data_IF_388369514025
#
_entry.id   IF_388369514025
#
_cell.length_a   1.000
_cell.length_b   1.000
_cell.length_c   1.000
_cell.angle_alpha   90.00
_cell.angle_beta   90.00
_cell.angle_gamma   90.00
#
_symmetry.space_group_name_H-M   'P 1'
#
loop_
_entity.id
_entity.type
_entity.pdbx_description
1 polymer ?
#
# COMPACT_ATOMS: atom_id res chain seq x y z
N UNK A 1 4.40 18.75 -8.80
CA UNK A 1 5.25 19.59 -9.18
C UNK A 1 5.64 19.38 -10.65
N UNK A 2 6.08 20.90 -11.38
CA UNK A 2 6.21 21.03 -12.30
C UNK A 2 6.33 20.08 -13.49
N UNK A 3 7.23 19.12 -12.83
CA UNK A 3 8.45 17.84 -13.69
C UNK A 3 8.02 16.40 -13.35
N UNK A 4 6.84 16.81 -12.99
CA UNK A 4 5.42 15.48 -12.37
C UNK A 4 6.49 14.55 -11.45
N UNK A 5 7.20 14.92 -10.70
CA UNK A 5 7.91 14.46 -9.61
C UNK A 5 6.82 14.80 -8.22
N UNK A 6 6.71 13.32 -7.58
CA UNK A 6 6.30 13.56 -5.69
C UNK A 6 7.54 14.04 -4.91
N UNK A 7 6.54 14.75 -4.28
CA UNK A 7 7.68 15.58 -2.90
C UNK A 7 6.40 15.25 -1.57
N UNK A 8 7.78 15.16 -0.66
CA UNK A 8 6.97 15.32 0.42
C UNK A 8 6.67 16.78 0.89
N UNK A 9 5.19 16.69 0.96
CA UNK A 9 4.75 17.99 1.52
C UNK A 9 4.76 18.35 3.06
N UNK A 10 4.13 17.25 3.47
CA UNK A 10 3.59 17.18 5.13
C UNK A 10 3.49 15.68 5.87
N UNK A 11 3.74 15.67 6.79
CA UNK A 11 3.85 14.34 8.00
C UNK A 11 3.25 15.14 9.22
N UNK A 12 2.69 14.48 9.95
CA UNK A 12 2.66 14.51 11.70
C UNK A 12 2.34 13.26 12.72
N UNK A 13 2.77 13.03 13.93
CA UNK A 13 2.41 12.39 14.88
C UNK A 13 1.39 12.29 15.27
N UNK A 14 0.96 11.04 15.31
CA UNK A 14 -0.51 10.60 15.70
C UNK A 14 -0.66 11.35 17.58
N UNK A 15 -1.11 11.62 18.19
CA UNK A 15 -1.45 11.74 19.79
C UNK A 15 -2.95 11.84 20.29
N UNK A 16 -3.43 11.22 20.67
CA UNK A 16 -4.73 11.63 21.20
C UNK A 16 -5.77 10.60 19.95
N UNK A 17 -6.83 10.85 20.59
CA UNK A 17 -7.73 9.89 19.77
C UNK A 17 -8.77 10.44 18.40
N UNK A 18 -8.10 12.04 18.41
CA UNK A 18 -8.49 12.34 17.99
C UNK A 18 -7.62 13.62 16.69
N UNK A 19 -7.24 13.65 15.57
CA UNK A 19 -6.11 13.79 14.83
C UNK A 19 -6.67 15.34 14.42
N UNK A 20 -6.26 16.34 13.97
CA UNK A 20 -6.78 17.60 13.36
C UNK A 20 -5.11 18.18 13.04
N UNK A 21 -4.91 17.90 11.50
CA UNK A 21 -3.69 18.56 10.69
C UNK A 21 -4.11 20.12 10.00
N UNK A 22 -3.33 20.78 9.97
CA UNK A 22 -3.73 22.17 9.31
C UNK A 22 -2.35 22.19 8.36
N UNK A 23 -2.78 22.23 6.90
CA UNK A 23 -1.88 21.99 5.58
C UNK A 23 -1.81 23.76 5.72
N UNK A 24 -0.80 24.51 5.90
CA UNK A 24 -0.89 25.53 5.18
C UNK A 24 -0.28 26.17 3.93
N UNK A 25 -0.03 27.21 2.78
CA UNK A 25 0.31 27.50 1.98
C UNK A 25 0.24 26.26 0.76
N UNK A 26 -0.90 25.77 0.95
CA UNK A 26 -1.53 24.95 -0.33
C UNK A 26 -2.18 26.01 -1.47
N UNK A 27 -1.40 26.47 -2.28
CA UNK A 27 -1.35 27.45 -3.13
C UNK A 27 -1.84 27.28 -4.22
N UNK A 28 -2.58 27.62 -5.09
CA UNK A 28 -2.15 27.93 -6.63
C UNK A 28 -0.98 28.46 -7.37
N UNK A 29 -0.04 27.71 -7.73
CA UNK A 29 0.52 28.22 -8.36
C UNK A 29 0.65 28.59 -9.70
N UNK A 30 0.94 30.10 -9.89
CA UNK A 30 0.78 30.60 -11.46
C UNK A 30 1.25 29.84 -12.37
N UNK A 31 1.83 28.93 -12.18
CA UNK A 31 2.57 27.91 -13.53
C UNK A 31 1.14 26.28 -13.77
N UNK A 32 0.41 26.30 -12.68
CA UNK A 32 -0.27 25.05 -12.82
C UNK A 32 -1.86 25.26 -13.16
N UNK A 33 -2.25 25.35 -14.57
CA UNK A 33 -4.03 25.83 -14.38
C UNK A 33 -4.56 24.19 -13.86
N UNK A 34 -4.13 23.55 -13.41
CA UNK A 34 -4.84 22.24 -13.53
C UNK A 34 -4.83 21.81 -11.65
N UNK A 35 -4.21 22.82 -10.98
CA UNK A 35 -4.09 22.72 -9.61
C UNK A 35 -2.64 21.29 -9.29
N UNK A 36 -2.84 21.31 -7.94
CA UNK A 36 -2.29 20.05 -7.79
C UNK A 36 -2.69 18.35 -7.03
N UNK A 37 -2.34 17.57 -7.08
CA UNK A 37 -2.86 16.27 -6.82
C UNK A 37 -1.89 15.99 -5.35
N UNK A 38 -2.89 15.59 -4.58
CA UNK A 38 -2.37 15.58 -2.93
C UNK A 38 -2.34 14.01 -2.96
N UNK A 39 -1.49 13.12 -2.41
CA UNK A 39 -1.97 11.99 -1.49
C UNK A 39 -2.03 11.73 -0.22
N UNK A 40 -2.82 11.05 0.36
CA UNK A 40 -2.55 11.29 1.78
C UNK A 40 -2.36 9.88 2.46
N UNK A 41 -1.36 9.47 2.17
CA UNK A 41 -0.42 7.93 3.39
C UNK A 41 -1.58 8.07 4.90
N UNK A 42 -1.71 7.15 4.95
CA UNK A 42 -2.72 6.98 6.47
C UNK A 42 -1.55 6.36 7.09
N UNK A 43 -1.67 6.03 8.51
CA UNK A 43 -0.89 5.26 9.41
C UNK A 43 -1.02 3.79 9.50
N UNK A 44 0.17 2.90 8.78
CA UNK A 44 0.10 1.61 8.27
C UNK A 44 -0.35 0.97 10.31
N UNK A 45 -0.37 0.92 11.05
CA UNK A 45 -0.64 0.53 12.02
C UNK A 45 -2.02 1.36 13.36
N UNK A 46 -2.67 1.98 12.29
CA UNK A 46 -3.80 2.43 12.75
C UNK A 46 -4.64 2.63 12.26
N UNK A 47 -6.33 1.79 12.98
CA UNK A 47 -7.62 1.81 12.64
C UNK A 47 -7.71 3.33 12.59
N UNK A 48 -8.39 3.25 11.09
CA UNK A 48 -8.89 4.98 10.89
C UNK A 48 -10.35 4.51 11.22
N UNK A 49 -11.38 5.03 12.14
CA UNK A 49 -12.60 5.23 12.30
C UNK A 49 -13.45 6.03 11.18
N UNK A 50 -12.92 7.44 11.20
CA UNK A 50 -13.27 8.19 10.09
C UNK A 50 -12.25 9.28 9.89
N UNK A 51 -12.59 10.08 8.94
CA UNK A 51 -11.33 10.91 7.89
C UNK A 51 -12.82 11.94 7.52
N UNK A 52 -11.87 12.95 7.70
CA UNK A 52 -12.62 14.71 7.13
C UNK A 52 -11.77 15.44 6.10
N UNK A 53 -11.87 15.88 5.60
CA UNK A 53 -11.14 17.24 4.63
C UNK A 53 -11.82 18.08 4.61
N UNK A 54 -10.89 19.11 4.97
CA UNK A 54 -11.73 20.31 5.20
C UNK A 54 -10.87 21.39 4.28
N UNK A 55 -11.37 21.95 2.69
CA UNK A 55 -10.74 23.70 2.26
C UNK A 55 -11.69 24.67 2.68
N UNK A 56 -10.94 25.86 2.33
CA UNK A 56 -11.62 27.33 2.50
C UNK A 56 -13.17 27.21 1.88
N UNK A 57 -13.95 27.68 2.05
CA UNK A 57 -15.27 28.07 1.60
C UNK A 57 -15.49 28.44 0.29
N UNK A 58 -14.16 29.02 -0.53
CA UNK A 58 -14.20 29.65 -1.56
C UNK A 58 -13.22 28.07 -2.57
N UNK A 59 -12.32 27.68 -2.06
CA UNK A 59 -11.97 26.49 -2.84
C UNK A 59 -12.42 25.02 -3.24
N UNK A 60 -12.04 24.64 -3.92
CA UNK A 60 -12.43 23.28 -4.68
C UNK A 60 -11.57 22.15 -4.09
N UNK A 61 -12.65 21.10 -3.83
CA UNK A 61 -11.51 19.92 -3.41
C UNK A 61 -12.40 18.96 -4.42
N UNK A 62 -11.80 17.89 -5.51
CA UNK A 62 -12.02 16.61 -6.45
C UNK A 62 -11.34 15.74 -6.59
N UNK A 63 -12.18 14.65 -5.90
CA UNK A 63 -11.63 13.59 -5.59
C UNK A 63 -11.06 12.87 -6.78
N UNK A 64 -9.93 12.31 -7.01
CA UNK A 64 -9.01 12.07 -8.21
C UNK A 64 -10.12 10.12 -8.55
N UNK A 65 -10.85 9.73 -9.33
CA UNK A 65 -11.11 8.52 -9.57
C UNK A 65 -10.14 7.47 -9.50
N UNK A 66 -10.75 6.62 -9.08
CA UNK A 66 -9.73 4.99 -8.49
C UNK A 66 -9.38 4.93 -10.01
N UNK A 67 -7.85 4.25 -10.26
CA UNK A 67 -7.31 4.04 -11.41
C UNK A 67 -8.05 2.53 -12.18
N UNK A 68 -8.57 2.66 -13.36
CA UNK A 68 -9.21 1.48 -13.85
C UNK A 68 -7.90 0.40 -14.06
N UNK A 69 -6.83 0.63 -13.49
CA UNK A 69 -5.60 -0.53 -14.50
C UNK A 69 -5.74 -1.06 -12.95
N UNK A 70 -5.49 -2.60 -13.69
CA UNK A 70 -5.17 -3.94 -12.51
C UNK A 70 -4.11 -3.95 -11.47
N UNK A 71 -4.16 -3.67 -10.38
CA UNK A 71 -3.19 -3.53 -9.05
C UNK A 71 -1.90 -4.52 -9.14
N UNK A 72 -1.10 -3.91 -8.37
CA UNK A 72 -0.06 -4.87 -7.75
C UNK A 72 -0.58 -5.48 -6.69
N UNK A 73 -0.58 -6.79 -6.08
CA UNK A 73 -1.06 -6.90 -5.16
C UNK A 73 0.15 -7.89 -4.57
N UNK A 74 0.31 -6.92 -2.94
CA UNK A 74 1.78 -7.22 -1.99
C UNK A 74 0.85 -7.95 -1.15
N UNK A 75 1.19 -9.23 -0.47
CA UNK A 75 1.38 -10.00 0.71
C UNK A 75 1.99 -10.36 1.23
N UNK A 76 2.17 -10.14 2.54
CA UNK A 76 3.53 -10.41 3.50
C UNK A 76 3.15 -9.79 4.70
N UNK A 77 4.54 -10.00 5.34
CA UNK A 77 4.79 -9.71 6.66
C UNK A 77 4.61 -8.34 7.69
N UNK A 78 5.33 -7.70 8.41
CA UNK A 78 5.38 -6.32 8.74
C UNK A 78 6.54 -5.12 8.11
N UNK A 79 7.35 -6.04 7.00
CA UNK A 79 7.99 -5.29 6.50
C UNK A 79 7.29 -4.97 5.34
N UNK A 80 6.40 -5.95 5.28
CA UNK A 80 5.36 -5.26 3.67
C UNK A 80 4.28 -4.57 4.07
N UNK A 81 3.98 -4.75 5.51
CA UNK A 81 3.16 -3.30 6.16
C UNK A 81 3.66 -2.31 6.05
N UNK A 82 5.02 -2.02 6.35
CA UNK A 82 5.85 -0.93 6.38
C UNK A 82 6.40 -0.54 7.90
N UNK A 83 6.84 -1.78 8.53
CA UNK A 83 7.32 -1.81 9.45
C UNK A 83 8.89 -0.82 9.28
N UNK A 84 8.83 0.18 10.44
CA UNK A 84 10.28 0.52 9.96
C UNK A 84 10.23 1.62 9.28
N UNK A 85 9.03 2.02 8.55
CA UNK A 85 8.89 3.25 7.76
C UNK A 85 9.36 4.42 8.12
N UNK A 86 10.26 5.23 7.86
CA UNK A 86 10.35 6.51 8.55
C UNK A 86 8.97 7.46 8.25
N UNK A 87 7.68 7.12 7.35
CA UNK A 87 6.38 7.79 7.51
C UNK A 87 5.71 6.61 6.76
N UNK A 88 4.42 7.05 6.83
CA UNK A 88 3.26 5.82 5.77
C UNK A 88 3.78 5.53 4.53
N UNK A 89 3.86 6.93 3.60
CA UNK A 89 4.74 7.33 2.46
C UNK A 89 5.97 6.53 2.02
N UNK A 90 6.81 6.29 2.91
CA UNK A 90 7.96 5.56 2.54
C UNK A 90 7.76 4.66 2.60
N UNK A 91 6.99 3.36 2.62
CA UNK A 91 6.75 2.08 2.79
C UNK A 91 7.73 1.66 1.38
N UNK A 92 8.10 1.04 0.98
CA UNK A 92 8.63 0.17 0.11
C UNK A 92 7.64 0.05 -0.93
N UNK A 93 6.39 -0.61 -0.10
CA UNK A 93 5.26 -0.98 -1.18
C UNK A 93 4.35 0.15 -1.96
N UNK A 94 4.63 1.78 -0.97
CA UNK A 94 4.42 2.81 -1.35
C UNK A 94 5.11 3.55 -2.24
N UNK A 95 6.31 3.23 -2.18
CA UNK A 95 7.76 3.79 -3.40
C UNK A 95 7.06 2.85 -4.28
N UNK A 96 7.43 1.49 -4.66
CA UNK A 96 7.12 0.83 -5.61
C UNK A 96 5.84 1.29 -5.91
N UNK A 97 4.42 1.68 -5.59
CA UNK A 97 3.47 2.01 -6.64
C UNK A 97 3.39 3.29 -6.85
N UNK A 98 4.45 4.77 -6.60
CA UNK A 98 4.79 5.48 -6.79
C UNK A 98 5.52 5.49 -8.19
N UNK A 99 6.48 4.75 -8.14
CA UNK A 99 7.51 4.52 -9.87
C UNK A 99 6.93 3.81 -10.70
N UNK A 100 6.09 3.15 -10.45
CA UNK A 100 5.26 2.31 -11.21
C UNK A 100 4.40 2.70 -11.67
N UNK A 101 3.46 3.65 -11.08
CA UNK A 101 2.47 4.52 -11.55
C UNK A 101 0.91 3.67 -11.52
N UNK A 102 0.89 2.23 -10.81
CA UNK A 102 0.09 1.51 -10.93
C UNK A 102 -0.89 1.60 -9.68
N UNK A 103 -2.10 1.14 -9.18
CA UNK A 103 -2.34 0.78 -8.06
C UNK A 103 -1.62 -0.31 -7.32
N UNK A 104 -1.78 -0.02 -5.57
CA UNK A 104 -0.99 -1.29 -5.00
C UNK A 104 -1.71 -1.66 -4.11
N UNK A 105 -2.41 -2.73 -3.72
CA UNK A 105 -2.99 -3.13 -2.44
C UNK A 105 -2.31 -4.27 -1.53
N UNK A 106 -1.61 -3.15 -0.51
CA UNK A 106 -0.81 -3.97 0.37
C UNK A 106 -1.69 -4.88 1.34
N UNK A 107 -1.29 -5.59 1.73
CA UNK A 107 -2.24 -7.06 2.52
C UNK A 107 -1.01 -7.28 3.50
N UNK A 108 0.06 -6.66 4.05
CA UNK A 108 1.14 -6.76 5.02
C UNK A 108 0.10 -7.01 6.60
N UNK A 109 0.97 -7.89 6.81
CA UNK A 109 -0.02 -8.28 7.83
C UNK A 109 1.67 -8.33 9.49
N UNK A 110 1.42 -7.55 10.59
CA UNK A 110 2.55 -7.88 11.37
C UNK A 110 2.54 -9.28 12.27
N UNK A 111 3.26 -9.58 12.71
CA UNK A 111 3.19 -10.85 12.93
C UNK A 111 2.76 -12.06 12.32
N UNK A 112 2.05 -11.65 11.17
CA UNK A 112 1.23 -12.50 10.43
C UNK A 112 2.02 -12.71 8.69
N UNK A 113 0.99 -12.76 7.89
CA UNK A 113 1.62 -12.88 6.58
C UNK A 113 2.18 -14.60 6.60
N UNK A 114 1.48 -15.11 6.79
CA UNK A 114 2.52 -16.78 6.68
C UNK A 114 1.52 -17.84 5.75
N UNK A 115 1.49 -17.21 4.55
CA UNK A 115 0.56 -17.58 3.62
C UNK A 115 -0.42 -18.67 4.14
N UNK A 116 -1.38 -18.24 4.86
CA UNK A 116 -2.62 -18.40 5.11
C UNK A 116 -4.15 -18.75 4.32
N UNK A 117 -4.54 -19.67 4.05
CA UNK A 117 -4.84 -21.01 3.40
C UNK A 117 -6.51 -19.19 2.64
N UNK A 118 -7.04 -18.52 4.30
CA UNK A 118 -8.33 -18.09 4.36
C UNK A 118 -7.79 -16.77 3.25
N UNK A 119 -6.61 -16.22 3.90
CA UNK A 119 -5.81 -14.92 3.07
C UNK A 119 -5.69 -15.00 1.35
N UNK A 120 -4.99 -16.67 1.39
CA UNK A 120 -5.19 -16.77 -0.21
C UNK A 120 -6.61 -16.47 -0.80
N UNK A 121 -7.55 -16.90 -0.24
CA UNK A 121 -8.73 -17.81 -0.70
C UNK A 121 -9.28 -16.01 -1.35
N UNK A 122 -9.17 -15.18 -0.14
CA UNK A 122 -9.39 -13.71 -0.79
C UNK A 122 -8.76 -12.74 -1.69
N UNK A 123 -7.05 -12.94 -1.62
CA UNK A 123 -5.98 -12.67 -2.77
C UNK A 123 -6.80 -13.67 -4.36
N UNK A 124 -6.81 -14.58 -4.11
CA UNK A 124 -7.87 -14.99 -5.13
C UNK A 124 -8.84 -14.60 -6.15
N UNK A 125 -9.84 -13.51 -5.56
CA UNK A 125 -10.97 -12.74 -5.70
C UNK A 125 -10.23 -11.75 -6.75
N UNK A 126 -9.11 -11.39 -6.28
CA UNK A 126 -8.35 -10.04 -7.23
C UNK A 126 -7.50 -10.19 -8.26
N UNK A 127 -7.82 -9.83 -9.05
CA UNK A 127 -7.09 -10.03 -10.81
C UNK A 127 -5.90 -8.74 -10.58
N UNK A 128 -5.09 -9.26 -10.48
CA UNK A 128 -3.98 -8.05 -10.37
C UNK A 128 -3.44 -8.41 -10.96
N UNK A 129 -1.69 -7.70 -11.76
CA UNK A 129 -1.18 -7.47 -13.04
C UNK A 129 0.08 -8.35 -12.26
N UNK A 130 0.29 -8.43 -10.96
CA UNK A 130 1.35 -9.19 -10.40
C UNK A 130 1.19 -9.18 -8.78
N UNK A 131 1.47 -10.75 -8.37
CA UNK A 131 1.28 -11.24 -6.92
C UNK A 131 2.58 -11.00 -6.55
N UNK A 132 2.68 -10.31 -5.33
CA UNK A 132 4.09 -10.25 -4.37
C UNK A 132 3.99 -10.73 -3.30
N UNK A 133 4.53 -11.98 -3.22
CA UNK A 133 4.57 -12.56 -1.69
C UNK A 133 5.60 -13.06 -1.04
N UNK A 134 5.91 -11.69 0.00
CA UNK A 134 7.02 -11.47 0.72
C UNK A 134 6.17 -11.83 2.43
N UNK A 135 6.40 -12.98 2.37
CA UNK A 135 5.69 -13.82 3.71
C UNK A 135 7.19 -14.82 4.42
N UNK A 136 8.16 -14.71 3.61
CA UNK A 136 9.30 -15.83 4.23
C UNK A 136 9.72 -15.75 5.81
N UNK A 137 9.56 -14.12 5.92
CA UNK A 137 10.76 -13.58 7.18
C UNK A 137 9.62 -14.51 8.74
N UNK A 138 7.99 -14.71 8.33
CA UNK A 138 7.24 -15.47 9.72
C UNK A 138 7.47 -16.57 9.24
N UNK A 139 7.99 -17.13 8.44
CA UNK A 139 7.92 -18.90 8.57
C UNK A 139 9.17 -19.80 8.98
N UNK A 140 10.11 -19.12 9.12
CA UNK A 140 11.70 -19.04 9.93
C UNK A 140 10.88 -19.98 11.00
N UNK A 141 10.38 -20.46 11.78
CA UNK A 141 10.15 -21.24 12.71
C UNK A 141 9.73 -22.84 12.24
N UNK A 142 9.39 -22.89 11.30
CA UNK A 142 8.88 -23.68 10.03
C UNK A 142 10.02 -24.48 9.60
N UNK A 143 9.83 -26.19 9.28
CA UNK A 143 10.94 -26.75 8.72
C UNK A 143 11.24 -26.34 7.08
N UNK A 144 12.15 -26.87 5.83
CA UNK A 144 12.56 -26.22 5.13
C UNK A 144 11.46 -26.51 4.21
N UNK A 145 11.22 -27.87 4.65
CA UNK A 145 9.92 -29.18 3.69
C UNK A 145 8.67 -28.25 3.77
N UNK A 146 8.24 -27.90 5.48
CA UNK A 146 6.94 -27.09 5.40
C UNK A 146 7.05 -25.55 4.67
N UNK A 147 8.04 -24.97 4.51
CA UNK A 147 7.98 -23.76 3.55
C UNK A 147 7.81 -24.29 2.41
N UNK A 148 8.74 -25.11 1.65
CA UNK A 148 8.55 -25.45 -0.08
C UNK A 148 6.98 -25.66 0.10
N UNK A 149 6.51 -26.38 0.98
CA UNK A 149 4.90 -26.96 0.66
C UNK A 149 3.73 -25.60 1.04
N UNK A 150 4.24 -24.95 1.70
CA UNK A 150 3.33 -23.85 1.70
C UNK A 150 3.29 -23.03 0.66
N UNK A 151 4.47 -22.33 0.10
CA UNK A 151 5.13 -21.50 -1.58
C UNK A 151 4.35 -22.12 -2.00
N UNK A 152 4.54 -23.94 -2.17
CA UNK A 152 3.78 -24.22 -3.41
C UNK A 152 2.67 -24.35 -3.28
N UNK A 153 2.03 -24.46 -2.50
CA UNK A 153 0.58 -24.67 -2.16
C UNK A 153 0.10 -23.36 -2.29
N UNK A 154 0.54 -22.48 -2.21
CA UNK A 154 0.30 -20.86 -2.22
C UNK A 154 0.20 -20.20 -4.11
N UNK A 155 0.89 -20.97 -4.54
CA UNK A 155 1.44 -20.98 -5.82
C UNK A 155 0.13 -21.01 -6.76
N UNK A 156 0.00 -23.02 -6.39
CA UNK A 156 -0.67 -23.15 -6.93
C UNK A 156 -2.05 -23.52 -7.16
N UNK A 157 -2.36 -22.07 -5.50
CA UNK A 157 -3.84 -21.56 -5.52
C UNK A 157 -4.34 -20.45 -6.39
N UNK A 158 -2.88 -19.25 -6.67
CA UNK A 158 -3.48 -18.23 -6.92
C UNK A 158 -3.35 -18.61 -8.53
N UNK A 159 -2.54 -19.73 -9.08
CA UNK A 159 -2.67 -20.22 -10.26
C UNK A 159 -3.93 -20.82 -10.49
N UNK A 160 -4.69 -21.56 -9.95
CA UNK A 160 -5.66 -22.17 -10.57
C UNK A 160 -6.44 -21.12 -11.27
N UNK A 161 -6.81 -19.69 -10.67
CA UNK A 161 -7.33 -18.46 -11.20
C UNK A 161 -7.14 -17.39 -12.07
N UNK A 162 -5.52 -17.30 -11.82
CA UNK A 162 -4.66 -16.13 -12.48
C UNK A 162 -3.41 -16.41 -13.26
N UNK A 163 -3.50 -15.93 -14.25
CA UNK A 163 -2.13 -16.21 -15.22
C UNK A 163 -1.40 -15.09 -14.67
N UNK A 164 -1.15 -14.06 -14.24
CA UNK A 164 -0.04 -12.63 -13.84
C UNK A 164 1.03 -13.44 -13.17
N UNK A 165 2.05 -13.04 -12.88
CA UNK A 165 3.18 -13.16 -13.19
C UNK A 165 3.41 -13.19 -11.28
N UNK A 166 4.03 -13.94 -10.48
CA UNK A 166 4.09 -14.12 -8.92
C UNK A 166 5.54 -14.21 -8.86
N UNK A 167 5.70 -13.23 -7.96
CA UNK A 167 7.15 -13.33 -7.33
C UNK A 167 7.15 -13.14 -6.11
N UNK A 168 8.17 -13.76 -5.74
CA UNK A 168 8.56 -14.54 -4.23
C UNK A 168 9.68 -13.25 -4.01
N UNK A 169 9.47 -13.44 -2.38
CA UNK A 169 10.40 -12.14 -2.16
C UNK A 169 11.59 -13.34 -1.25
N UNK A 170 12.63 -13.40 -1.41
CA UNK A 170 13.97 -13.48 -0.38
C UNK A 170 13.96 -12.91 0.46
N UNK A 171 14.81 -13.53 1.80
CA UNK A 171 15.34 -12.45 2.87
C UNK A 171 16.45 -13.79 3.30
#
# INVERSE_FOLDING_TARGET
DSDGQWRFYFGGYPSGDTLQYHYTNIGKDLYHDRGYEFRLYLPPYNTIKWLEIGVPENDELTFIPVSPEKPILLYGTSIAQGACASRPGMTWGTILQRSLGYPLINLGFSGNGRLEKEVLDFICEIDARLYILDCLPNLTPKSKDEITQLVSDAVKQIRATHSSPILLVEH
#
